data_IF_890578363862
#
_entry.id   IF_890578363862
#
_cell.length_a   1.000
_cell.length_b   1.000
_cell.length_c   1.000
_cell.angle_alpha   90.00
_cell.angle_beta   90.00
_cell.angle_gamma   90.00
#
_symmetry.space_group_name_H-M   'P 1'
#
loop_
_entity.id
_entity.type
_entity.pdbx_description
1 polymer ?
#
# COMPACT_ATOMS: atom_id res chain seq x y z
N UNK A 1 -13.02 8.89 80.49
CA UNK A 1 -12.30 8.39 79.09
C UNK A 1 -12.68 7.64 77.82
N UNK A 2 -14.02 8.29 77.25
CA UNK A 2 -14.74 7.53 76.29
C UNK A 2 -15.01 8.31 75.20
N UNK A 3 -14.54 9.18 74.91
CA UNK A 3 -14.42 10.41 73.77
C UNK A 3 -13.36 10.84 73.03
N UNK A 4 -12.28 9.62 72.51
CA UNK A 4 -10.47 9.98 72.13
C UNK A 4 -11.32 8.80 70.89
N UNK A 5 -11.55 7.83 70.81
CA UNK A 5 -11.63 6.51 70.31
C UNK A 5 -12.24 6.38 68.44
N UNK A 6 -13.21 7.45 68.47
CA UNK A 6 -14.15 7.66 67.85
C UNK A 6 -13.62 8.29 66.41
N UNK A 7 -13.03 8.89 66.42
CA UNK A 7 -12.30 9.57 65.61
C UNK A 7 -10.53 8.89 64.76
N UNK A 8 -10.43 8.11 65.20
CA UNK A 8 -9.22 7.23 64.57
C UNK A 8 -9.50 6.62 63.40
N UNK A 9 -10.81 5.89 63.28
CA UNK A 9 -11.74 4.92 62.74
C UNK A 9 -12.69 5.38 61.62
N UNK A 10 -12.36 6.90 61.41
CA UNK A 10 -12.88 7.30 60.05
C UNK A 10 -12.01 8.08 59.32
N UNK A 11 -11.08 8.58 59.88
CA UNK A 11 -9.82 9.13 59.14
C UNK A 11 -9.20 7.90 57.37
N UNK A 12 -9.35 6.56 57.62
CA UNK A 12 -9.13 5.95 56.32
C UNK A 12 -10.78 5.77 55.34
N UNK A 13 -11.87 6.10 55.80
CA UNK A 13 -13.21 6.63 55.31
C UNK A 13 -13.00 7.96 54.32
N UNK A 14 -12.11 8.92 55.13
CA UNK A 14 -12.49 10.31 54.54
C UNK A 14 -11.17 10.29 53.48
N UNK A 15 -10.27 9.68 54.16
CA UNK A 15 -9.11 9.74 53.09
C UNK A 15 -9.74 9.06 51.61
N UNK A 16 -9.96 7.57 51.70
CA UNK A 16 -11.06 6.94 50.76
C UNK A 16 -11.71 8.23 49.87
N UNK A 17 -12.91 8.81 50.31
CA UNK A 17 -14.11 9.37 49.54
C UNK A 17 -13.13 10.81 49.10
N UNK A 18 -12.18 11.16 49.94
CA UNK A 18 -11.35 12.34 49.31
C UNK A 18 -10.57 11.88 47.92
N UNK A 19 -10.44 10.52 48.03
CA UNK A 19 -9.46 10.24 46.84
C UNK A 19 -10.26 9.64 45.61
N UNK A 20 -11.33 9.10 45.80
CA UNK A 20 -12.75 9.07 44.91
C UNK A 20 -13.25 10.24 44.65
N UNK A 21 -13.77 11.20 45.27
CA UNK A 21 -13.73 12.90 44.88
C UNK A 21 -12.58 13.66 44.08
N UNK A 22 -11.45 13.55 43.98
CA UNK A 22 -10.56 14.22 43.18
C UNK A 22 -10.44 13.40 42.11
N UNK A 23 -10.71 11.57 42.11
CA UNK A 23 -10.39 10.55 40.97
C UNK A 23 -12.25 11.51 40.15
N UNK A 24 -13.41 11.65 40.90
CA UNK A 24 -14.32 12.05 39.92
C UNK A 24 -14.02 12.85 39.47
N UNK A 25 -13.44 13.86 40.25
CA UNK A 25 -13.00 15.70 39.47
C UNK A 25 -12.05 15.55 38.32
N UNK A 26 -11.18 14.74 38.58
CA UNK A 26 -10.46 14.81 37.45
C UNK A 26 -10.42 13.72 36.03
N UNK A 27 -12.11 12.69 36.29
CA UNK A 27 -12.55 12.58 35.17
C UNK A 27 -13.36 13.37 34.61
N UNK A 28 -14.41 14.10 35.27
CA UNK A 28 -15.29 14.97 34.88
C UNK A 28 -14.34 16.25 34.10
N UNK A 29 -13.27 16.57 34.57
CA UNK A 29 -12.73 17.96 33.78
C UNK A 29 -11.65 17.05 32.63
N UNK A 30 -11.49 15.49 32.53
CA UNK A 30 -11.11 15.11 31.36
C UNK A 30 -12.29 15.13 30.12
N UNK A 31 -13.36 15.24 30.85
CA UNK A 31 -14.80 15.36 29.65
C UNK A 31 -14.79 16.25 29.39
N UNK A 32 -14.47 17.58 30.59
CA UNK A 32 -14.98 18.50 29.84
C UNK A 32 -13.83 19.58 29.19
N UNK A 33 -12.47 18.96 28.82
CA UNK A 33 -11.61 19.27 28.28
C UNK A 33 -11.33 18.70 26.17
N UNK A 34 -12.59 18.20 26.23
CA UNK A 34 -12.58 18.02 24.33
C UNK A 34 -13.85 18.93 24.04
N UNK A 35 -13.64 19.94 23.97
CA UNK A 35 -14.22 20.96 22.75
C UNK A 35 -12.87 21.41 21.84
N UNK A 36 -12.13 20.03 21.25
CA UNK A 36 -11.98 20.66 20.31
C UNK A 36 -12.47 20.85 18.38
N UNK A 37 -12.37 22.19 18.43
CA UNK A 37 -12.85 22.27 17.36
C UNK A 37 -12.33 21.35 16.05
N UNK A 38 -13.14 20.75 15.44
CA UNK A 38 -12.83 19.69 14.30
C UNK A 38 -11.64 20.66 13.52
N UNK A 39 -10.50 20.22 12.88
CA UNK A 39 -9.98 20.74 11.84
C UNK A 39 -11.37 20.98 10.57
N UNK A 40 -11.43 21.84 9.89
CA UNK A 40 -12.36 21.90 9.37
C UNK A 40 -11.52 21.42 7.22
N UNK A 41 -11.44 20.50 7.02
CA UNK A 41 -11.12 19.97 6.02
C UNK A 41 -11.72 20.90 4.82
N UNK A 42 -10.69 21.15 3.88
CA UNK A 42 -10.90 22.00 2.56
C UNK A 42 -12.40 21.24 2.09
N UNK A 43 -13.76 21.73 1.67
CA UNK A 43 -13.99 21.45 1.01
C UNK A 43 -14.04 21.56 -0.69
N UNK A 44 -13.43 20.39 -0.95
CA UNK A 44 -12.94 19.80 -2.68
C UNK A 44 -14.20 19.96 -3.07
N UNK A 45 -14.92 21.46 -3.80
CA UNK A 45 -15.55 20.51 -4.82
C UNK A 45 -15.54 19.88 -6.05
N UNK A 46 -16.10 18.35 -5.75
CA UNK A 46 -16.11 17.25 -7.06
C UNK A 46 -16.30 17.75 -8.05
N UNK A 47 -15.60 18.22 -9.07
CA UNK A 47 -15.45 18.12 -10.42
C UNK A 47 -15.64 16.86 -10.74
N UNK A 48 -16.63 16.09 -11.03
CA UNK A 48 -17.12 14.47 -11.58
C UNK A 48 -16.51 15.34 -13.20
N UNK A 49 -15.44 14.14 -13.42
CA UNK A 49 -14.54 13.91 -15.00
C UNK A 49 -16.27 13.22 -15.68
N UNK A 50 -16.87 13.92 -16.51
CA UNK A 50 -17.52 13.55 -17.19
C UNK A 50 -16.86 13.03 -18.46
N UNK A 51 -16.62 11.42 -18.55
CA UNK A 51 -16.00 10.62 -19.60
C UNK A 51 -17.20 11.13 -20.63
N UNK A 52 -16.74 12.17 -21.47
CA UNK A 52 -17.57 12.10 -22.92
C UNK A 52 -17.92 10.94 -23.83
N UNK A 53 -18.54 10.38 -23.52
CA UNK A 53 -18.99 9.67 -24.81
C UNK A 53 -19.64 10.23 -25.90
N UNK A 54 -18.97 9.67 -26.82
CA UNK A 54 -20.32 10.88 -28.15
C UNK A 54 -21.05 9.41 -28.75
N UNK A 55 -22.21 10.16 -28.01
CA UNK A 55 -23.38 9.34 -28.73
C UNK A 55 -23.24 9.74 -30.54
N UNK A 56 -23.40 8.56 -31.21
CA UNK A 56 -23.11 8.67 -32.68
C UNK A 56 -24.85 7.43 -32.87
N UNK A 57 -25.67 7.62 -32.89
CA UNK A 57 -27.05 7.15 -33.34
C UNK A 57 -27.10 6.14 -34.32
N UNK A 58 -26.90 4.49 -34.12
CA UNK A 58 -26.80 4.04 -35.32
C UNK A 58 -28.04 4.01 -36.11
N UNK A 59 -28.26 4.78 -37.13
CA UNK A 59 -29.32 3.99 -38.21
C UNK A 59 -29.31 2.28 -38.40
N UNK A 60 -31.12 1.72 -38.35
CA UNK A 60 -30.92 0.59 -38.15
C UNK A 60 -30.73 0.45 -39.63
N UNK A 61 -29.56 -0.79 -40.27
CA UNK A 61 -30.28 -1.99 -41.49
C UNK A 61 -29.56 -3.26 -41.12
N UNK A 62 -29.99 -4.61 -40.71
CA UNK A 62 -29.81 -5.76 -41.20
C UNK A 62 -28.48 -5.98 -41.08
N UNK A 63 -28.12 -7.57 -40.69
CA UNK A 63 -26.84 -8.60 -41.30
C UNK A 63 -26.30 -9.04 -40.11
N UNK A 64 -26.99 -9.93 -39.34
CA UNK A 64 -26.18 -11.11 -38.10
C UNK A 64 -25.23 -11.50 -38.77
N UNK A 65 -23.98 -11.32 -37.75
CA UNK A 65 -23.38 -12.35 -38.09
C UNK A 65 -22.27 -11.91 -36.33
N UNK A 66 -22.64 -13.40 -35.57
CA UNK A 66 -22.14 -13.61 -33.79
C UNK A 66 -21.09 -13.12 -33.37
N UNK A 67 -20.26 -12.91 -34.31
CA UNK A 67 -18.44 -13.75 -34.05
C UNK A 67 -17.66 -12.14 -34.12
N UNK A 68 -18.40 -10.86 -34.07
CA UNK A 68 -17.27 -10.07 -33.87
C UNK A 68 -17.17 -9.12 -32.73
N UNK A 69 -17.00 -10.03 -31.57
CA UNK A 69 -17.33 -8.96 -30.51
C UNK A 69 -15.80 -8.28 -30.57
N UNK A 70 -15.42 -7.06 -30.70
CA UNK A 70 -14.39 -5.71 -30.91
C UNK A 70 -14.20 -6.32 -29.26
N UNK A 71 -12.69 -6.60 -29.25
CA UNK A 71 -12.27 -7.01 -28.06
C UNK A 71 -11.86 -5.90 -27.12
N UNK A 72 -13.18 -5.88 -26.70
CA UNK A 72 -12.60 -4.54 -25.30
C UNK A 72 -10.97 -5.38 -24.26
N UNK A 73 -10.42 -4.84 -23.81
CA UNK A 73 -9.45 -4.78 -23.17
C UNK A 73 -10.24 -5.14 -21.59
N UNK A 74 -10.19 -6.73 -20.98
CA UNK A 74 -10.91 -6.71 -19.87
C UNK A 74 -10.11 -5.57 -18.33
N UNK A 75 -11.92 -4.86 -18.03
CA UNK A 75 -11.12 -4.52 -16.61
C UNK A 75 -11.06 -5.28 -15.73
N UNK A 76 -9.93 -5.93 -14.98
CA UNK A 76 -9.67 -6.59 -14.24
C UNK A 76 -9.69 -6.38 -12.52
N UNK A 77 -9.85 -4.60 -12.57
CA UNK A 77 -10.22 -3.99 -11.06
C UNK A 77 -11.69 -4.05 -10.79
N UNK A 78 -12.82 -4.39 -11.66
CA UNK A 78 -14.11 -4.56 -11.52
C UNK A 78 -14.32 -5.97 -11.12
N UNK A 79 -14.95 -6.88 -10.16
CA UNK A 79 -15.30 -8.19 -10.05
C UNK A 79 -15.10 -8.04 -8.43
N UNK A 80 -15.21 -9.93 -8.35
CA UNK A 80 -16.02 -9.75 -6.94
C UNK A 80 -15.12 -11.46 -6.17
N UNK A 81 -15.01 -11.08 -5.49
CA UNK A 81 -14.39 -12.63 -4.41
C UNK A 81 -15.18 -13.47 -4.66
N UNK A 82 -14.72 -14.56 -4.73
CA UNK A 82 -16.11 -16.04 -5.05
C UNK A 82 -15.00 -16.80 -3.51
N UNK A 83 -15.30 -17.27 -2.75
CA UNK A 83 -14.75 -18.56 -2.32
C UNK A 83 -15.17 -19.87 -2.42
N UNK A 84 -13.56 -20.84 -3.17
CA UNK A 84 -13.70 -22.03 -3.53
C UNK A 84 -13.42 -22.84 -3.15
N UNK A 85 -13.90 -23.59 -2.07
CA UNK A 85 -13.34 -24.74 -0.98
C UNK A 85 -12.58 -25.55 -1.56
N UNK A 86 -12.63 -25.97 -2.99
CA UNK A 86 -11.80 -27.35 -3.51
C UNK A 86 -10.25 -26.67 -4.02
N UNK A 87 -10.21 -25.20 -4.58
CA UNK A 87 -8.75 -24.71 -4.65
C UNK A 87 -7.77 -25.35 -4.16
N UNK A 88 -7.11 -25.98 -4.60
CA UNK A 88 -5.56 -26.60 -4.49
C UNK A 88 -4.40 -25.16 -4.64
N UNK A 89 -4.89 -24.54 -3.29
CA UNK A 89 -3.16 -23.57 -3.92
C UNK A 89 -1.83 -24.37 -4.01
N UNK A 90 -1.61 -24.49 -4.79
CA UNK A 90 -0.42 -25.35 -5.11
C UNK A 90 1.10 -24.72 -5.76
N UNK A 91 0.99 -23.21 -5.46
CA UNK A 91 2.16 -22.24 -5.87
C UNK A 91 3.15 -22.42 -4.90
N UNK A 92 2.95 -22.57 -3.39
CA UNK A 92 4.02 -22.64 -2.97
C UNK A 92 3.44 -22.31 -1.31
N UNK A 93 4.13 -22.95 -0.22
CA UNK A 93 3.21 -23.41 1.08
C UNK A 93 4.25 -21.95 2.37
N UNK A 94 3.90 -22.57 3.51
CA UNK A 94 4.38 -21.90 4.40
C UNK A 94 5.89 -22.04 4.64
N UNK A 95 6.56 -23.23 3.78
CA UNK A 95 7.88 -23.24 4.21
C UNK A 95 9.09 -22.74 3.37
N UNK A 96 8.65 -21.66 2.72
CA UNK A 96 9.23 -20.87 2.02
C UNK A 96 9.81 -19.94 2.85
N UNK A 97 11.42 -19.91 3.01
CA UNK A 97 11.94 -19.22 3.67
C UNK A 97 12.28 -17.92 3.78
N UNK A 98 11.74 -16.95 2.55
CA UNK A 98 11.81 -15.73 2.37
C UNK A 98 10.77 -15.08 2.93
N UNK A 99 9.40 -15.72 3.11
CA UNK A 99 8.53 -15.44 3.67
C UNK A 99 8.71 -14.37 5.53
N UNK A 100 8.62 -13.22 5.02
CA UNK A 100 8.62 -12.54 6.92
C UNK A 100 7.89 -13.63 7.71
N UNK A 101 8.56 -13.98 9.09
CA UNK A 101 7.92 -14.34 10.01
C UNK A 101 6.39 -13.79 10.26
N UNK A 102 6.02 -13.08 10.56
CA UNK A 102 4.76 -11.89 10.82
C UNK A 102 3.93 -12.33 9.19
N UNK A 103 4.36 -12.44 8.51
CA UNK A 103 3.27 -12.87 7.25
C UNK A 103 2.98 -14.47 7.11
N UNK A 104 3.45 -14.45 7.70
CA UNK A 104 3.46 -16.18 7.66
C UNK A 104 2.09 -16.84 8.13
N UNK A 105 0.84 -16.83 8.45
CA UNK A 105 -0.23 -16.80 9.19
C UNK A 105 -0.54 -18.33 9.14
N UNK A 106 -0.33 -19.27 7.96
CA UNK A 106 -0.31 -20.77 8.16
C UNK A 106 0.67 -21.28 9.35
N UNK A 107 1.71 -20.74 9.45
CA UNK A 107 2.92 -21.58 9.91
C UNK A 107 2.38 -20.62 11.82
N UNK A 108 2.21 -19.34 11.82
CA UNK A 108 1.64 -18.74 13.31
C UNK A 108 0.54 -19.48 13.73
N UNK A 109 -0.33 -20.53 13.06
CA UNK A 109 -1.32 -20.61 13.39
C UNK A 109 -2.75 -19.84 13.18
N UNK A 110 -2.66 -18.44 12.21
CA UNK A 110 -3.80 -17.84 12.57
C UNK A 110 -4.93 -18.54 11.80
N UNK A 111 -6.31 -18.79 12.88
CA UNK A 111 -7.46 -19.26 12.11
C UNK A 111 -7.96 -19.24 11.29
N UNK A 112 -7.38 -18.52 10.88
CA UNK A 112 -8.24 -18.41 9.07
C UNK A 112 -7.32 -18.49 7.63
N UNK A 113 -6.10 -18.50 8.69
CA UNK A 113 -4.71 -19.01 7.75
C UNK A 113 -4.97 -19.68 6.72
N UNK A 114 -5.82 -20.64 6.35
CA UNK A 114 -5.74 -22.08 5.08
C UNK A 114 -6.94 -21.33 4.92
N UNK A 115 -7.90 -20.50 5.11
CA UNK A 115 -8.85 -20.00 4.16
C UNK A 115 -8.69 -18.99 3.39
N UNK A 116 -8.15 -18.23 3.79
CA UNK A 116 -7.27 -16.83 2.83
C UNK A 116 -7.07 -17.22 1.30
N UNK A 117 -6.70 -18.41 1.00
CA UNK A 117 -6.24 -19.20 -0.28
C UNK A 117 -7.14 -19.57 -0.82
N UNK A 118 -8.83 -19.62 -0.32
CA UNK A 118 -9.50 -20.34 -0.92
C UNK A 118 -10.57 -19.48 -1.83
N UNK A 119 -10.46 -18.05 -1.51
CA UNK A 119 -10.43 -16.85 -1.80
C UNK A 119 -10.34 -16.62 -3.34
N UNK A 120 -10.55 -15.98 -4.37
CA UNK A 120 -10.08 -16.10 -5.81
C UNK A 120 -11.30 -14.96 -6.22
N UNK A 121 -10.33 -13.99 -7.17
CA UNK A 121 -11.07 -12.84 -7.76
C UNK A 121 -11.53 -12.89 -9.18
N UNK A 122 -12.78 -12.79 -9.01
CA UNK A 122 -13.61 -13.53 -10.44
C UNK A 122 -13.88 -11.43 -11.04
N UNK A 123 -13.29 -11.32 -11.83
CA UNK A 123 -13.24 -10.13 -13.06
C UNK A 123 -15.22 -10.12 -13.45
N UNK A 124 -15.13 -8.88 -13.19
CA UNK A 124 -17.10 -9.54 -13.66
C UNK A 124 -17.12 -9.64 -15.12
N UNK A 125 -16.38 -9.13 -15.96
CA UNK A 125 -16.93 -9.50 -17.43
C UNK A 125 -15.75 -10.34 -18.18
N UNK A 126 -14.78 -11.13 -17.82
CA UNK A 126 -13.73 -12.04 -18.19
C UNK A 126 -12.97 -12.68 -16.98
N UNK A 127 -12.25 -13.45 -16.97
CA UNK A 127 -11.45 -14.68 -16.52
C UNK A 127 -10.16 -13.84 -16.30
N UNK A 128 -9.82 -13.87 -14.89
CA UNK A 128 -8.17 -13.78 -14.60
C UNK A 128 -7.42 -14.97 -14.40
N UNK A 129 -6.62 -15.81 -15.07
CA UNK A 129 -6.10 -17.06 -15.27
C UNK A 129 -4.98 -16.67 -13.68
N UNK A 130 -5.15 -17.74 -13.33
CA UNK A 130 -3.92 -18.24 -12.63
C UNK A 130 -2.27 -17.88 -13.10
N UNK A 131 -1.27 -17.37 -12.63
CA UNK A 131 -0.17 -17.35 -13.46
C UNK A 131 0.27 -18.75 -12.83
N UNK A 132 1.13 -19.64 -14.07
CA UNK A 132 2.09 -20.51 -14.13
C UNK A 132 3.48 -20.25 -13.78
N UNK A 133 3.99 -20.20 -12.53
CA UNK A 133 5.08 -19.95 -11.92
C UNK A 133 6.23 -20.68 -13.46
N UNK A 134 6.15 -21.97 -13.83
CA UNK A 134 7.08 -22.91 -14.52
C UNK A 134 6.97 -22.10 -15.95
N UNK A 135 5.35 -21.45 -16.60
CA UNK A 135 5.12 -20.74 -18.02
C UNK A 135 5.73 -19.32 -17.13
N UNK A 136 6.38 -18.77 -16.43
CA UNK A 136 6.59 -17.59 -16.26
C UNK A 136 8.28 -17.80 -16.46
N UNK A 137 8.52 -18.51 -16.02
CA UNK A 137 10.10 -19.04 -16.10
C UNK A 137 10.75 -19.35 -17.39
N UNK A 138 9.90 -19.49 -18.27
CA UNK A 138 10.10 -19.87 -19.46
C UNK A 138 10.15 -18.61 -20.23
N UNK A 139 8.31 -18.17 -20.15
CA UNK A 139 8.54 -16.79 -20.92
C UNK A 139 9.01 -15.58 -20.73
N UNK A 140 9.86 -15.40 -19.64
CA UNK A 140 10.41 -14.43 -19.37
C UNK A 140 12.28 -14.69 -19.03
N UNK A 141 12.79 -15.88 -19.39
CA UNK A 141 14.09 -16.17 -19.84
C UNK A 141 14.91 -15.38 -20.50
N UNK A 142 16.22 -14.60 -20.27
CA UNK A 142 16.77 -13.80 -20.65
C UNK A 142 16.49 -12.32 -19.78
N UNK A 143 15.53 -12.32 -18.64
CA UNK A 143 15.08 -10.96 -18.79
C UNK A 143 15.50 -10.60 -16.97
N UNK A 144 15.44 -9.19 -16.58
CA UNK A 144 15.42 -9.11 -15.55
C UNK A 144 14.55 -8.24 -15.05
N UNK A 145 13.24 -8.02 -13.86
CA UNK A 145 12.43 -7.71 -13.66
C UNK A 145 12.27 -7.13 -12.22
N UNK A 146 12.19 -5.52 -12.30
CA UNK A 146 12.69 -5.04 -10.82
C UNK A 146 11.59 -4.36 -9.93
N UNK A 147 11.10 -4.57 -8.58
CA UNK A 147 10.36 -4.50 -7.90
C UNK A 147 10.96 -2.86 -7.17
N UNK A 148 10.45 -1.68 -6.94
CA UNK A 148 10.87 -0.96 -6.72
C UNK A 148 9.77 0.22 -5.65
N UNK A 149 9.47 0.12 -4.50
CA UNK A 149 8.87 0.78 -3.63
C UNK A 149 8.75 -0.03 -2.04
N UNK A 150 7.86 -0.17 -1.04
CA UNK A 150 7.88 -0.10 0.26
C UNK A 150 8.08 -1.26 0.39
N UNK A 151 7.39 -2.06 1.82
CA UNK A 151 7.55 -3.52 2.49
C UNK A 151 6.36 -4.08 1.84
N UNK A 152 5.25 -3.36 1.29
CA UNK A 152 4.12 -4.26 0.59
C UNK A 152 4.31 -3.87 -0.74
N UNK A 153 5.38 -4.04 -1.75
CA UNK A 153 6.06 -4.05 -2.71
C UNK A 153 6.94 -5.70 -2.49
N UNK A 154 7.42 -5.23 -1.20
CA UNK A 154 8.43 -6.49 -1.00
C UNK A 154 7.00 -7.62 -0.72
N UNK A 155 6.16 -7.34 -0.09
CA UNK A 155 5.56 -8.44 0.27
C UNK A 155 4.78 -9.36 -1.18
N UNK A 156 4.57 -8.73 -1.89
CA UNK A 156 4.12 -9.16 -3.37
C UNK A 156 5.69 -9.64 -4.12
N UNK A 157 6.49 -9.08 -4.26
CA UNK A 157 8.05 -9.53 -4.61
C UNK A 157 8.30 -11.32 -4.18
N UNK A 158 8.15 -11.22 -2.25
CA UNK A 158 8.17 -12.56 -1.80
C UNK A 158 7.46 -13.54 -2.10
N UNK A 159 5.88 -12.86 -2.20
CA UNK A 159 4.87 -14.07 -3.08
C UNK A 159 5.54 -14.40 -4.72
N UNK A 160 5.61 -13.69 -4.96
CA UNK A 160 6.06 -14.09 -6.53
C UNK A 160 7.68 -14.98 -6.60
N UNK A 161 8.38 -14.80 -5.59
CA UNK A 161 10.11 -15.52 -5.85
C UNK A 161 9.50 -16.92 -5.20
N UNK A 162 8.49 -17.09 -3.96
CA UNK A 162 7.85 -18.23 -3.29
C UNK A 162 7.54 -19.11 -4.31
N UNK A 163 6.68 -18.47 -4.94
CA UNK A 163 6.41 -19.56 -6.25
C UNK A 163 6.91 -19.98 -7.40
N UNK A 164 7.95 -18.92 -7.67
CA UNK A 164 9.04 -19.51 -8.79
C UNK A 164 9.94 -20.35 -7.94
N UNK A 165 9.84 -20.41 -6.98
CA UNK A 165 11.66 -21.14 -6.00
C UNK A 165 10.79 -22.80 -6.12
N UNK A 166 9.41 -22.76 -6.10
CA UNK A 166 8.64 -23.87 -5.90
C UNK A 166 9.15 -25.05 -7.30
N UNK A 167 9.26 -24.70 -8.17
CA UNK A 167 9.12 -25.13 -9.53
C UNK A 167 11.00 -25.00 -10.21
N UNK A 168 11.54 -24.17 -9.45
CA UNK A 168 12.78 -24.48 -9.81
C UNK A 168 13.80 -24.45 -8.93
N UNK A 169 14.86 -25.35 -8.76
CA UNK A 169 16.04 -25.56 -8.14
C UNK A 169 16.94 -24.68 -7.53
N UNK A 170 17.66 -24.12 -8.77
CA UNK A 170 18.71 -23.42 -9.09
C UNK A 170 18.53 -22.00 -8.48
N UNK A 171 18.85 -21.26 -7.63
CA UNK A 171 18.32 -20.33 -7.59
C UNK A 171 19.56 -19.06 -6.26
N UNK A 172 20.16 -18.18 -7.23
CA UNK A 172 21.06 -17.80 -6.74
C UNK A 172 20.74 -16.40 -6.23
N UNK A 173 20.76 -16.13 -4.56
CA UNK A 173 20.78 -15.58 -3.61
C UNK A 173 21.57 -14.58 -3.85
N UNK A 174 21.33 -13.18 -4.33
CA UNK A 174 22.26 -12.11 -4.54
C UNK A 174 22.09 -10.43 -4.47
N UNK A 175 22.72 -9.18 -4.59
CA UNK A 175 22.48 -7.75 -4.14
C UNK A 175 22.49 -7.42 -5.98
N UNK A 176 21.62 -7.21 -6.61
CA UNK A 176 22.25 -6.30 -8.10
C UNK A 176 22.74 -5.13 -7.20
N UNK A 177 23.26 -4.41 -8.30
CA UNK A 177 23.52 -3.31 -7.88
C UNK A 177 22.57 -2.30 -8.13
N UNK A 178 22.27 -1.36 -6.82
CA UNK A 178 21.50 -0.69 -6.12
C UNK A 178 20.01 -1.00 -5.84
N UNK A 179 19.75 -2.75 -5.76
CA UNK A 179 18.37 -3.55 -5.16
C UNK A 179 18.78 -3.97 -3.81
N UNK A 180 18.27 -3.83 -2.72
CA UNK A 180 18.30 -4.24 -1.70
C UNK A 180 18.04 -5.90 -1.19
N UNK A 181 17.76 -6.47 -2.32
CA UNK A 181 17.73 -8.20 -2.41
C UNK A 181 17.31 -9.29 -3.95
N UNK A 182 17.76 -9.29 -4.18
CA UNK A 182 17.91 -10.09 -6.06
C UNK A 182 17.74 -11.88 -5.97
N UNK A 183 17.44 -12.15 -6.78
CA UNK A 183 17.40 -13.35 -6.88
C UNK A 183 17.37 -14.03 -8.70
N UNK A 184 18.39 -14.93 -8.76
CA UNK A 184 18.59 -14.97 -9.76
C UNK A 184 18.70 -16.47 -10.47
N UNK A 185 17.80 -17.12 -11.31
CA UNK A 185 16.70 -18.19 -11.39
C UNK A 185 17.92 -18.92 -12.89
N UNK A 186 19.17 -19.59 -12.05
CA UNK A 186 20.21 -19.62 -13.13
C UNK A 186 19.39 -20.27 -14.64
N UNK A 187 18.72 -21.55 -14.64
CA UNK A 187 18.41 -22.31 -15.98
C UNK A 187 17.45 -21.34 -16.90
N UNK A 188 17.08 -20.62 -16.02
CA UNK A 188 16.52 -19.41 -17.25
C UNK A 188 16.90 -17.93 -17.17
N UNK A 189 17.92 -17.89 -16.91
CA UNK A 189 18.59 -16.27 -17.02
C UNK A 189 17.60 -15.52 -16.78
N UNK A 190 16.91 -15.47 -15.56
CA UNK A 190 15.83 -14.44 -15.27
C UNK A 190 15.98 -14.14 -13.49
N UNK A 191 16.50 -13.26 -13.27
CA UNK A 191 16.84 -12.14 -12.33
C UNK A 191 15.20 -11.43 -12.33
N UNK A 192 14.93 -11.80 -10.36
CA UNK A 192 13.96 -10.92 -9.95
C UNK A 192 14.56 -10.07 -8.94
N UNK A 193 14.53 -8.86 -8.93
CA UNK A 193 15.14 -8.24 -7.82
C UNK A 193 14.12 -6.92 -7.04
N UNK A 194 14.20 -6.77 -5.98
CA UNK A 194 13.69 -5.85 -5.12
C UNK A 194 14.62 -4.04 -4.31
N UNK A 195 13.96 -3.16 -4.52
CA UNK A 195 14.97 -2.22 -3.79
C UNK A 195 13.74 -1.30 -3.38
N UNK A 196 13.61 -0.90 -2.03
CA UNK A 196 13.07 -0.49 -0.67
C UNK A 196 13.34 1.32 -0.92
N UNK A 197 12.40 1.56 -1.49
CA UNK A 197 12.12 3.19 -1.37
C UNK A 197 10.70 3.13 -0.99
N UNK A 198 10.77 4.28 0.08
CA UNK A 198 9.29 3.95 1.11
C UNK A 198 8.83 5.11 0.35
N UNK A 199 9.29 6.65 -0.13
CA UNK A 199 8.56 7.73 -0.51
C UNK A 199 8.74 8.11 -2.36
N UNK A 200 9.76 7.02 -2.93
CA UNK A 200 10.48 7.00 -4.07
C UNK A 200 11.43 8.51 -3.98
N UNK A 201 11.02 9.59 -3.32
CA UNK A 201 12.23 10.41 -2.97
C UNK A 201 13.31 9.83 -2.09
N UNK A 202 14.58 10.28 -2.26
CA UNK A 202 15.33 10.58 -1.04
C UNK A 202 15.15 10.89 0.14
N UNK A 203 15.03 10.95 1.46
CA UNK A 203 14.41 11.26 2.12
C UNK A 203 15.29 10.80 3.81
N UNK A 204 14.99 12.01 4.53
CA UNK A 204 16.36 11.66 5.88
C UNK A 204 15.85 12.69 6.62
N UNK A 205 16.85 12.54 8.10
CA UNK A 205 16.38 13.56 9.00
C UNK A 205 17.05 14.81 8.63
N UNK A 206 16.54 16.05 8.93
CA UNK A 206 16.88 17.62 8.62
C UNK A 206 17.10 18.42 10.00
N UNK A 207 18.14 18.69 10.15
CA UNK A 207 18.31 19.62 11.71
C UNK A 207 18.79 21.27 11.33
N UNK A 208 18.46 22.07 11.76
CA UNK A 208 18.61 23.67 11.57
C UNK A 208 20.19 24.10 11.38
N UNK A 209 21.39 24.26 11.17
CA UNK A 209 22.58 24.55 10.53
C UNK A 209 22.82 25.80 11.90
N UNK A 210 23.85 25.78 12.58
CA UNK A 210 24.60 27.29 13.25
C UNK A 210 24.44 28.25 12.37
N UNK A 211 25.01 27.92 10.93
CA UNK A 211 25.14 29.20 10.00
C UNK A 211 23.70 29.84 9.56
N UNK A 212 22.31 29.18 9.76
CA UNK A 212 21.09 29.87 9.53
C UNK A 212 20.76 29.36 8.27
N UNK A 213 19.97 29.53 7.62
CA UNK A 213 19.29 29.34 6.32
C UNK A 213 18.20 30.04 6.09
N UNK A 214 17.15 30.03 4.90
CA UNK A 214 16.11 29.98 4.69
C UNK A 214 14.95 29.12 5.33
N UNK A 215 15.22 28.15 5.70
CA UNK A 215 14.31 27.69 6.59
C UNK A 215 14.36 27.76 7.89
N UNK A 216 15.32 27.71 8.53
CA UNK A 216 15.67 28.52 9.81
C UNK A 216 15.08 30.09 10.23
N UNK A 217 15.23 30.96 9.01
CA UNK A 217 14.30 32.09 8.75
C UNK A 217 13.29 32.16 8.98
N UNK A 218 12.55 31.01 8.45
CA UNK A 218 10.86 30.27 8.94
C UNK A 218 10.84 29.97 10.20
N UNK A 219 11.65 29.57 11.10
CA UNK A 219 11.28 29.22 12.46
C UNK A 219 11.52 27.57 12.10
N UNK A 220 11.69 26.77 11.40
CA UNK A 220 11.93 25.43 11.28
C UNK A 220 13.37 25.21 11.85
N UNK A 221 13.28 23.93 13.73
CA UNK A 221 14.42 23.41 13.79
C UNK A 221 14.85 22.03 13.74
N UNK A 222 13.78 21.58 13.21
CA UNK A 222 14.07 20.05 12.57
C UNK A 222 13.28 19.72 11.61
N UNK A 223 13.10 18.58 11.07
CA UNK A 223 11.81 17.45 10.03
C UNK A 223 12.60 16.97 9.28
N UNK A 224 12.43 16.37 8.14
CA UNK A 224 12.22 15.40 7.40
C UNK A 224 12.52 16.14 6.18
N UNK A 225 14.58 16.09 5.90
CA UNK A 225 14.16 16.44 4.25
C UNK A 225 14.07 15.76 3.45
N UNK A 226 13.01 15.83 2.31
CA UNK A 226 13.08 15.15 1.06
C UNK A 226 13.38 15.86 -0.54
N UNK A 227 14.24 15.28 -1.40
CA UNK A 227 15.12 15.32 -2.31
C UNK A 227 14.26 15.29 -3.35
N UNK A 228 13.93 15.90 -4.24
CA UNK A 228 12.99 15.98 -5.05
C UNK A 228 14.29 16.04 -6.53
N UNK A 229 14.11 14.39 -6.41
CA UNK A 229 15.09 13.70 -7.78
C UNK A 229 15.28 12.51 -7.57
N UNK A 230 14.79 11.64 -8.29
CA UNK A 230 15.70 10.17 -8.47
C UNK A 230 17.04 9.98 -8.58
N UNK A 231 18.00 9.92 -7.49
CA UNK A 231 19.24 9.42 -7.80
C UNK A 231 19.17 7.48 -8.24
N UNK A 232 17.95 6.60 -8.05
CA UNK A 232 18.60 5.72 -7.66
C UNK A 232 18.05 5.11 -9.63
N UNK A 233 19.85 5.73 -10.53
CA UNK A 233 19.81 5.25 -11.69
C UNK A 233 20.43 3.83 -12.22
N UNK A 234 21.01 3.41 -10.95
CA UNK A 234 21.47 2.02 -10.95
C UNK A 234 20.84 0.34 -11.40
N UNK A 235 19.92 1.24 -10.72
CA UNK A 235 18.37 -0.24 -10.36
C UNK A 235 17.52 -0.10 -12.03
N UNK A 236 17.66 1.05 -12.51
CA UNK A 236 16.90 1.92 -13.62
C UNK A 236 17.19 1.70 -14.92
N UNK A 237 18.54 1.11 -14.99
CA UNK A 237 19.59 0.85 -16.23
C UNK A 237 19.36 -0.85 -16.08
N UNK A 238 18.95 -1.72 -15.97
CA UNK A 238 19.13 -3.33 -15.47
C UNK A 238 18.02 -4.11 -16.10
N UNK A 239 16.73 -3.53 -15.38
CA UNK A 239 15.63 -4.12 -15.74
C UNK A 239 14.96 -4.45 -16.83
N UNK A 240 14.42 -4.87 -17.57
CA UNK A 240 13.62 -5.21 -18.81
C UNK A 240 12.07 -4.63 -18.52
N UNK A 241 11.79 -5.40 -17.77
CA UNK A 241 10.10 -4.64 -17.31
C UNK A 241 10.00 -4.26 -15.56
N UNK A 242 9.72 -3.31 -15.26
CA UNK A 242 9.24 -2.28 -14.31
C UNK A 242 8.43 -2.24 -13.41
N UNK A 243 8.51 -2.76 -12.01
CA UNK A 243 7.47 -2.46 -11.19
C UNK A 243 7.43 -1.63 -10.64
N UNK A 244 6.54 -0.06 -10.14
CA UNK A 244 6.62 1.17 -9.12
C UNK A 244 5.55 0.77 -8.01
N UNK A 245 5.70 0.79 -7.24
CA UNK A 245 5.04 0.39 -5.70
C UNK A 245 4.85 1.72 -5.14
N UNK A 246 3.71 2.56 -5.27
CA UNK A 246 3.64 3.83 -4.17
C UNK A 246 3.48 3.29 -2.70
N UNK A 247 3.98 3.86 -1.70
CA UNK A 247 3.33 4.00 0.17
C UNK A 247 3.21 5.60 -0.31
N UNK A 248 1.74 5.64 0.39
CA UNK A 248 1.41 7.05 1.05
C UNK A 248 1.45 6.90 2.71
N UNK A 249 1.65 5.74 3.09
CA UNK A 249 1.66 5.65 4.58
C UNK A 249 2.84 6.37 5.29
N UNK A 250 3.93 6.59 4.88
CA UNK A 250 4.69 8.15 5.06
C UNK A 250 4.34 8.98 5.04
N UNK A 251 3.17 9.78 4.28
CA UNK A 251 2.87 10.81 3.85
C UNK A 251 1.62 11.06 4.87
N UNK A 252 1.19 10.67 5.59
CA UNK A 252 0.15 10.98 6.55
C UNK A 252 0.62 11.48 7.95
N UNK A 253 0.11 12.61 7.81
CA UNK A 253 0.37 13.70 9.31
C UNK A 253 0.77 12.51 10.70
N UNK A 254 0.52 11.68 10.74
CA UNK A 254 0.55 10.43 11.79
C UNK A 254 1.88 9.82 11.64
N UNK A 255 2.35 9.96 10.24
CA UNK A 255 3.86 9.65 10.50
C UNK A 255 5.14 10.88 10.30
N UNK A 256 4.74 11.82 9.86
CA UNK A 256 5.41 12.93 9.48
C UNK A 256 4.15 14.42 10.52
N UNK A 257 4.61 14.98 11.58
CA UNK A 257 3.94 16.09 11.80
C UNK A 257 4.04 17.11 11.39
N UNK A 258 3.19 17.56 10.81
CA UNK A 258 3.34 18.81 10.55
C UNK A 258 3.62 20.04 11.06
N UNK A 259 4.19 20.09 12.60
CA UNK A 259 4.54 20.83 13.09
C UNK A 259 5.68 20.11 14.15
N UNK A 260 6.02 19.29 14.38
CA UNK A 260 6.49 18.72 15.39
C UNK A 260 7.68 17.97 14.27
N UNK A 261 7.52 17.35 13.05
CA UNK A 261 8.63 16.63 12.05
C UNK A 261 8.16 16.99 10.83
N UNK A 262 8.19 18.14 10.38
CA UNK A 262 7.20 18.71 9.01
C UNK A 262 8.39 17.82 8.01
N UNK A 263 7.52 17.55 6.83
CA UNK A 263 8.32 17.75 5.73
C UNK A 263 8.97 18.69 4.71
N UNK A 264 9.97 18.53 4.55
CA UNK A 264 10.70 19.69 3.88
C UNK A 264 11.32 19.11 2.57
N UNK A 265 10.73 19.86 1.57
CA UNK A 265 11.09 19.25 0.39
C UNK A 265 12.34 20.14 -0.17
N UNK A 266 13.11 19.06 -1.02
CA UNK A 266 14.64 20.19 -1.52
C UNK A 266 14.56 19.96 -2.89
N UNK A 267 15.01 20.94 -3.78
CA UNK A 267 14.94 20.99 -5.08
C UNK A 267 16.75 20.92 -5.34
N UNK A 268 16.86 20.04 -6.04
CA UNK A 268 18.66 20.35 -6.59
C UNK A 268 19.40 21.30 -5.86
N UNK A 269 19.40 20.60 -3.99
CA UNK A 269 19.65 20.78 -2.76
C UNK A 269 19.61 22.11 -1.86
N UNK A 270 18.67 23.07 -3.16
CA UNK A 270 18.25 24.02 -2.17
C UNK A 270 16.53 23.59 -1.73
N UNK A 271 15.92 24.38 -0.68
CA UNK A 271 14.80 24.08 -0.07
C UNK A 271 13.73 24.79 -0.94
N UNK A 272 12.29 24.47 -1.21
CA UNK A 272 11.21 24.89 -1.42
C UNK A 272 10.69 26.37 -0.40
N UNK A 273 10.71 27.25 -1.32
CA UNK A 273 10.08 28.15 -0.39
C UNK A 273 9.31 28.43 -0.95
N UNK A 274 7.82 29.20 -0.98
CA UNK A 274 7.49 28.70 0.81
C UNK A 274 7.27 27.06 1.08
N UNK A 275 7.97 26.69 2.20
CA UNK A 275 7.34 25.07 1.79
C UNK A 275 6.23 24.62 1.84
N UNK A 276 5.79 23.43 0.96
CA UNK A 276 4.93 22.54 0.51
C UNK A 276 4.08 22.17 1.66
N UNK A 277 2.55 21.62 1.63
CA UNK A 277 2.44 20.88 2.34
C UNK A 277 2.40 19.04 1.88
N UNK A 278 2.59 18.24 2.15
CA UNK A 278 2.83 16.68 2.06
C UNK A 278 2.28 16.41 0.36
N UNK A 279 0.76 16.48 0.33
CA UNK A 279 0.50 16.14 -0.92
C UNK A 279 1.06 16.80 -2.20
N UNK A 280 1.21 18.21 -1.99
CA UNK A 280 1.79 18.63 -3.16
C UNK A 280 3.05 18.25 -3.22
N UNK A 281 3.94 18.01 -2.05
CA UNK A 281 5.12 17.55 -2.04
C UNK A 281 4.71 15.81 -2.89
N UNK A 282 3.78 15.16 -2.71
CA UNK A 282 3.89 13.74 -3.21
C UNK A 282 3.36 13.87 -4.66
N UNK A 283 2.90 14.90 -4.88
CA UNK A 283 2.06 15.41 -6.53
C UNK A 283 3.91 15.44 -7.50
N UNK A 284 4.43 16.37 -6.96
CA UNK A 284 6.53 16.96 -7.13
C UNK A 284 6.83 15.67 -7.36
N UNK A 285 7.04 14.37 -6.04
CA UNK A 285 8.03 13.30 -6.06
C UNK A 285 7.59 12.15 -6.94
N UNK A 286 6.10 12.28 -7.58
CA UNK A 286 5.28 11.33 -8.67
C UNK A 286 5.93 11.84 -9.78
N UNK A 287 5.57 13.18 -10.52
CA UNK A 287 5.98 13.48 -11.45
C UNK A 287 7.51 13.75 -11.56
N UNK A 288 8.18 13.93 -10.60
CA UNK A 288 9.70 13.90 -11.21
C UNK A 288 10.31 12.23 -11.02
N UNK A 289 10.01 11.24 -10.50
CA UNK A 289 10.11 10.06 -10.70
C UNK A 289 10.01 8.94 -11.92
N UNK A 290 8.17 9.95 -12.19
CA UNK A 290 7.68 9.47 -13.31
C UNK A 290 8.77 9.88 -14.68
N UNK A 291 9.14 11.03 -14.72
CA UNK A 291 10.01 11.91 -15.59
C UNK A 291 11.42 11.01 -15.89
N UNK A 292 12.02 10.78 -14.45
CA UNK A 292 13.56 10.26 -14.21
C UNK A 292 13.27 8.72 -14.97
N UNK A 293 12.02 8.28 -14.69
CA UNK A 293 12.29 6.45 -15.21
C UNK A 293 11.79 6.54 -16.57
N UNK A 294 10.86 7.01 -17.05
CA UNK A 294 10.41 7.67 -18.56
C UNK A 294 11.88 7.91 -19.57
N UNK A 295 12.46 8.46 -19.50
CA UNK A 295 14.02 8.86 -19.50
C UNK A 295 15.23 7.85 -19.32
N UNK A 296 15.32 7.33 -18.14
CA UNK A 296 16.50 6.43 -17.87
C UNK A 296 16.05 4.84 -18.81
N UNK A 297 15.16 4.89 -18.91
CA UNK A 297 14.56 3.03 -19.19
C UNK A 297 14.35 3.42 -20.30
N UNK A 298 14.47 2.05 -21.12
CA UNK A 298 14.54 1.37 -22.54
C UNK A 298 13.29 2.43 -22.93
N UNK A 299 13.51 2.60 -24.02
CA UNK A 299 11.71 2.86 -25.11
C UNK A 299 10.98 1.51 -24.98
N UNK A 300 11.50 0.41 -25.12
CA UNK A 300 10.45 -0.96 -24.85
C UNK A 300 10.59 -1.46 -23.45
N UNK A 301 10.91 -1.27 -23.01
CA UNK A 301 10.59 -1.72 -21.54
C UNK A 301 9.63 -1.48 -20.54
N UNK A 302 8.68 -2.89 -20.02
CA UNK A 302 7.31 -2.14 -19.64
C UNK A 302 7.49 -1.47 -18.12
N UNK A 303 6.86 -0.80 -18.24
CA UNK A 303 6.39 0.07 -17.11
C UNK A 303 5.49 -0.47 -16.40
N UNK A 304 4.99 -0.49 -15.04
CA UNK A 304 3.91 -0.95 -14.54
C UNK A 304 3.90 -0.28 -13.39
N UNK A 305 2.68 0.33 -12.79
CA UNK A 305 2.52 1.22 -11.48
C UNK A 305 1.82 0.94 -10.73
N UNK A 306 1.50 0.03 -9.77
CA UNK A 306 0.79 -0.18 -9.03
C UNK A 306 0.26 0.59 -7.96
N UNK A 307 -1.46 0.59 -7.84
CA UNK A 307 -2.48 1.09 -6.81
C UNK A 307 -1.99 0.81 -5.56
N UNK A 308 -2.75 1.15 -4.83
CA UNK A 308 -2.42 1.72 -3.31
C UNK A 308 -2.97 0.54 -2.25
N UNK A 309 -1.85 -0.35 -2.09
CA UNK A 309 -2.64 -1.64 -0.91
C UNK A 309 -3.50 -1.04 -0.09
N UNK A 310 -4.84 -1.22 0.01
CA UNK A 310 -5.39 -0.80 1.47
C UNK A 310 -4.71 -1.21 2.95
N UNK A 311 -5.35 -0.53 3.83
CA UNK A 311 -5.16 -0.92 5.72
C UNK A 311 -6.58 -1.03 5.75
N UNK A 312 -6.84 -2.00 6.50
CA UNK A 312 -7.99 -2.67 7.32
C UNK A 312 -8.41 -2.10 8.82
N UNK A 313 -7.90 -1.19 9.03
CA UNK A 313 -8.06 -0.57 10.51
C UNK A 313 -9.53 -0.28 11.30
N UNK A 314 -9.90 -1.16 12.09
CA UNK A 314 -11.33 -1.08 13.02
C UNK A 314 -10.78 -0.19 14.62
N UNK A 315 -12.23 0.65 15.44
CA UNK A 315 -12.21 0.94 16.24
C UNK A 315 -11.05 2.00 16.42
N UNK A 316 -9.94 2.61 15.83
CA UNK A 316 -8.93 3.80 15.92
C UNK A 316 -8.13 2.98 14.76
N UNK A 317 -7.00 4.01 14.42
CA UNK A 317 -5.91 4.20 13.97
C UNK A 317 -4.77 3.55 14.51
N UNK A 318 -3.94 2.96 13.56
CA UNK A 318 -2.70 2.30 14.27
C UNK A 318 -1.44 2.89 15.32
N UNK A 319 -2.03 3.37 15.58
CA UNK A 319 -1.67 4.65 17.11
C UNK A 319 -2.65 5.15 18.08
N UNK A 320 -3.90 4.26 17.56
CA UNK A 320 -4.78 4.80 18.70
C UNK A 320 -5.79 3.29 19.03
N UNK A 321 -4.82 2.73 18.88
CA UNK A 321 -5.67 1.04 19.06
C UNK A 321 -6.43 0.55 18.31
N UNK A 322 -6.22 0.73 16.57
CA UNK A 322 -6.58 0.17 16.10
C UNK A 322 -6.39 -1.28 16.06
N UNK A 323 -7.29 -2.22 15.28
CA UNK A 323 -7.09 -3.68 14.78
C UNK A 323 -7.71 -3.75 14.09
N UNK A 324 -7.77 -5.58 13.37
CA UNK A 324 -8.15 -5.75 12.34
C UNK A 324 -8.14 -7.26 12.43
N UNK A 325 -9.25 -8.13 13.33
CA UNK A 325 -9.46 -9.46 13.50
C UNK A 325 -10.41 -9.86 12.42
N UNK A 326 -10.58 -9.48 11.39
CA UNK A 326 -11.75 -10.07 11.21
C UNK A 326 -11.44 -11.63 10.33
N UNK A 327 -12.14 -12.24 10.25
CA UNK A 327 -11.77 -13.60 9.73
C UNK A 327 -12.38 -14.06 7.78
N UNK A 328 -13.25 -12.95 7.80
CA UNK A 328 -14.48 -13.26 6.20
C UNK A 328 -13.91 -11.95 5.47
N UNK A 329 -14.08 -11.82 4.45
CA UNK A 329 -14.14 -10.74 3.40
C UNK A 329 -15.08 -9.85 4.00
N UNK A 330 -14.99 -8.36 3.81
CA UNK A 330 -15.60 -7.19 3.95
C UNK A 330 -17.00 -7.86 2.95
N UNK A 331 -18.45 -7.10 3.49
CA UNK A 331 -19.34 -6.97 2.23
C UNK A 331 -18.77 -5.77 1.55
N UNK A 332 -19.70 -5.51 0.30
CA UNK A 332 -19.40 -4.58 -0.55
C UNK A 332 -19.55 -2.92 0.49
N UNK A 333 -20.93 -3.30 0.87
CA UNK A 333 -21.60 -1.99 1.84
C UNK A 333 -20.65 -1.81 3.04
N UNK A 334 -20.04 -2.77 3.88
CA UNK A 334 -18.65 -2.38 4.37
C UNK A 334 -17.44 -1.80 3.95
N UNK A 335 -17.44 -1.96 2.83
CA UNK A 335 -16.27 -1.47 2.04
C UNK A 335 -16.13 -0.32 1.51
N UNK A 336 -17.80 0.55 1.12
CA UNK A 336 -18.23 1.79 1.06
C UNK A 336 -17.91 2.75 2.42
N UNK A 337 -18.19 2.04 3.50
CA UNK A 337 -18.40 2.49 4.89
C UNK A 337 -17.02 2.83 5.16
N UNK A 338 -15.53 1.65 4.83
CA UNK A 338 -14.75 2.05 5.61
C UNK A 338 -13.25 2.96 4.53
N UNK A 339 -14.10 2.88 3.15
CA UNK A 339 -13.09 3.53 2.04
C UNK A 339 -13.64 4.20 1.83
N UNK A 340 -14.82 5.21 1.16
CA UNK A 340 -15.03 5.82 1.10
C UNK A 340 -14.62 7.32 1.22
N UNK A 341 -14.12 7.98 0.55
CA UNK A 341 -13.98 9.67 0.39
C UNK A 341 -15.30 10.33 0.70
N UNK A 342 -16.23 10.39 0.36
CA UNK A 342 -17.26 11.35 1.11
C UNK A 342 -17.81 10.99 2.16
N UNK A 343 -18.16 9.60 2.45
CA UNK A 343 -18.45 9.72 3.87
C UNK A 343 -16.97 9.76 4.95
N UNK A 344 -15.70 10.04 4.75
CA UNK A 344 -14.73 10.38 5.37
C UNK A 344 -14.50 9.11 6.21
N UNK A 345 -14.42 8.04 5.35
CA UNK A 345 -14.02 6.09 5.41
C UNK A 345 -12.72 6.14 6.73
N UNK A 346 -12.72 5.85 7.72
CA UNK A 346 -11.30 5.50 8.08
C UNK A 346 -10.38 4.89 7.45
N UNK A 347 -10.52 4.17 6.55
CA UNK A 347 -9.20 3.18 5.75
C UNK A 347 -9.26 4.00 4.66
N UNK A 348 -10.18 5.54 4.20
CA UNK A 348 -10.38 6.21 3.02
C UNK A 348 -8.76 6.65 2.34
N UNK A 349 -7.31 6.52 2.65
CA UNK A 349 -5.84 6.63 2.39
C UNK A 349 -5.92 6.05 0.99
N UNK A 350 -6.05 4.54 0.94
CA UNK A 350 -5.74 4.20 -0.04
C UNK A 350 -6.34 5.06 -1.78
N UNK A 351 -7.63 5.07 -2.06
CA UNK A 351 -8.45 6.18 -2.60
C UNK A 351 -8.07 7.26 -2.98
N UNK A 352 -7.75 8.07 -1.70
CA UNK A 352 -7.21 9.59 -1.82
C UNK A 352 -5.74 9.33 -2.95
N UNK A 353 -5.09 8.67 -1.96
CA UNK A 353 -3.68 8.77 -2.93
C UNK A 353 -3.73 8.36 -4.29
N UNK A 354 -4.83 7.47 -4.61
CA UNK A 354 -4.82 6.40 -6.16
C UNK A 354 -5.01 8.06 -7.31
N UNK A 355 -6.06 8.64 -6.59
CA UNK A 355 -6.78 10.18 -7.36
C UNK A 355 -5.41 11.01 -7.45
N UNK A 356 -4.22 10.84 -6.88
CA UNK A 356 -2.86 11.85 -6.92
C UNK A 356 -2.16 10.88 -7.93
N UNK A 357 -2.32 9.41 -7.76
CA UNK A 357 -1.41 8.50 -8.93
C UNK A 357 -1.95 8.90 -10.58
N UNK A 358 -3.17 9.12 -10.56
CA UNK A 358 -3.79 8.71 -11.54
C UNK A 358 -3.81 10.10 -12.65
N UNK A 359 -3.65 10.89 -12.11
CA UNK A 359 -3.62 12.66 -12.10
C UNK A 359 -2.41 12.51 -12.73
N UNK A 360 -1.26 11.77 -12.18
CA UNK A 360 0.81 12.03 -12.44
C UNK A 360 0.36 11.24 -13.35
N UNK A 361 -0.29 9.96 -14.12
CA UNK A 361 0.29 9.35 -14.93
C UNK A 361 -0.36 9.86 -16.00
N UNK A 362 -1.41 10.22 -15.97
CA UNK A 362 -2.38 11.07 -17.11
C UNK A 362 -1.19 11.29 -18.08
N UNK A 363 -1.01 10.79 -19.23
CA UNK A 363 0.44 10.98 -20.60
C UNK A 363 1.27 10.29 -20.41
N UNK A 364 1.68 9.66 -19.07
CA UNK A 364 2.81 9.06 -18.91
C UNK A 364 2.57 7.59 -19.93
N UNK A 365 3.46 6.78 -20.39
CA UNK A 365 4.19 5.04 -20.62
C UNK A 365 4.00 4.67 -19.52
N UNK A 366 3.37 4.59 -18.36
CA UNK A 366 2.95 3.73 -17.13
C UNK A 366 1.76 2.96 -17.45
N UNK A 367 1.77 1.63 -17.23
CA UNK A 367 0.25 1.26 -17.24
C UNK A 367 0.22 1.08 -15.90
N UNK A 368 -1.33 1.00 -15.58
CA UNK A 368 -1.68 0.91 -14.16
C UNK A 368 -1.91 -0.44 -13.68
N UNK A 369 -1.49 -1.06 -12.52
CA UNK A 369 -1.91 -2.51 -12.22
C UNK A 369 -2.78 -2.19 -11.27
N UNK A 370 -4.46 -2.55 -11.39
CA UNK A 370 -4.91 -1.58 -9.97
C UNK A 370 -5.56 -3.42 -9.16
N UNK A 371 -5.34 -2.99 -7.98
CA UNK A 371 -4.92 -3.73 -6.36
C UNK A 371 -6.07 -3.25 -5.77
N UNK A 372 -6.17 -2.03 -5.72
CA UNK A 372 -6.53 -1.31 -4.75
C UNK A 372 -8.46 -1.79 -4.39
N UNK A 373 -9.35 -1.98 -5.52
CA UNK A 373 -10.45 -2.03 -5.02
C UNK A 373 -10.88 -3.99 -4.83
N UNK A 374 -10.01 -4.55 -5.38
CA UNK A 374 -10.26 -6.06 -4.94
C UNK A 374 -10.06 -6.18 -3.79
N UNK A 375 -8.55 -5.39 -3.01
CA UNK A 375 -8.23 -5.51 -2.00
C UNK A 375 -8.67 -5.05 -0.77
N UNK A 376 -9.47 -3.81 -1.25
CA UNK A 376 -10.86 -3.29 -0.36
C UNK A 376 -11.47 -4.51 1.19
N UNK A 377 -11.84 -5.30 0.39
CA UNK A 377 -12.54 -6.43 0.71
C UNK A 377 -11.82 -7.45 1.14
N UNK A 378 -10.66 -7.54 1.34
CA UNK A 378 -9.82 -8.93 2.25
C UNK A 378 -9.22 -8.33 3.44
N UNK A 379 -10.22 -7.81 3.80
CA UNK A 379 -10.02 -7.66 5.76
C UNK A 379 -9.59 -8.71 6.30
N UNK A 380 -9.79 -9.77 5.63
CA UNK A 380 -9.43 -11.47 6.47
C UNK A 380 -8.26 -11.83 6.32
N UNK A 381 -7.69 -11.00 5.42
CA UNK A 381 -5.96 -11.54 4.69
C UNK A 381 -5.07 -11.15 5.50
N UNK A 382 -5.32 -9.98 6.22
CA UNK A 382 -4.45 -9.07 7.04
C UNK A 382 -3.27 -10.12 8.10
N UNK A 383 -2.40 -10.46 8.25
CA UNK A 383 -1.59 -10.89 9.67
C UNK A 383 -1.99 -10.91 10.82
N UNK A 384 -2.45 -9.39 10.85
CA UNK A 384 -3.22 -8.91 12.38
C UNK A 384 -1.82 -9.07 13.71
N UNK A 385 -2.20 -9.90 14.52
CA UNK A 385 -1.33 -10.25 16.16
C UNK A 385 -0.13 -11.20 15.49
N UNK A 386 -0.48 -12.02 14.42
CA UNK A 386 0.39 -12.99 14.02
C UNK A 386 1.67 -12.69 14.07
N UNK A 387 2.93 -13.64 14.44
CA UNK A 387 4.06 -13.45 14.73
C UNK A 387 5.06 -12.81 15.80
N UNK A 388 3.66 -12.68 16.75
CA UNK A 388 4.41 -12.24 17.89
C UNK A 388 4.43 -10.82 18.45
N UNK A 389 4.20 -9.88 17.53
CA UNK A 389 3.46 -8.46 17.23
C UNK A 389 2.63 -7.94 18.34
N UNK A 390 3.25 -6.41 19.06
CA UNK A 390 2.48 -5.93 20.08
C UNK A 390 1.61 -5.45 19.58
N UNK A 391 1.41 -5.21 18.36
CA UNK A 391 0.39 -4.70 17.73
C UNK A 391 -0.28 -5.01 16.23
N UNK A 392 -1.22 -5.18 15.95
CA UNK A 392 -2.05 -5.85 14.66
C UNK A 392 -1.41 -5.08 13.65
N UNK A 393 -0.66 -6.10 12.44
CA UNK A 393 -0.35 -5.88 11.32
C UNK A 393 -1.34 -5.51 10.14
N UNK A 394 -2.22 -4.45 10.03
CA UNK A 394 -3.21 -4.39 9.13
C UNK A 394 -3.05 -3.58 8.19
N UNK A 395 -1.65 -3.69 7.51
CA UNK A 395 -1.57 -3.71 6.16
C UNK A 395 -0.46 -4.37 5.41
N UNK A 396 0.19 -5.04 6.11
CA UNK A 396 0.76 -6.54 5.12
C UNK A 396 -0.14 -7.53 4.80
N UNK A 397 0.41 -8.48 4.27
CA UNK A 397 -0.62 -9.78 3.72
C UNK A 397 -0.37 -10.66 4.45
N UNK A 398 -1.00 -11.56 4.58
CA UNK A 398 -0.84 -13.21 4.94
C UNK A 398 -0.21 -13.49 3.37
N UNK A 399 0.99 -14.72 3.43
CA UNK A 399 1.42 -15.00 2.50
C UNK A 399 1.52 -16.86 2.88
N UNK A 400 0.78 -17.85 1.87
CA UNK A 400 0.22 -17.45 0.36
C UNK A 400 -1.10 -16.95 1.06
N UNK A 401 -1.56 -16.15 0.05
CA UNK A 401 -2.74 -15.34 -0.10
C UNK A 401 -2.94 -14.24 -0.90
N UNK A 402 -3.44 -12.74 -0.40
CA UNK A 402 -3.64 -11.74 -1.65
C UNK A 402 -2.84 -11.33 -2.67
N UNK A 403 -1.94 -11.37 -2.55
CA UNK A 403 -0.15 -10.81 -3.16
C UNK A 403 -0.20 -11.86 -4.16
N UNK A 404 -0.76 -13.15 -3.82
CA UNK A 404 -0.46 -13.83 -5.33
C UNK A 404 -1.56 -13.51 -6.31
N UNK A 405 -2.71 -13.34 -5.84
CA UNK A 405 -3.59 -12.63 -7.41
C UNK A 405 -3.33 -11.54 -7.80
N UNK A 406 -2.45 -10.58 -6.56
CA UNK A 406 -1.73 -9.38 -7.73
C UNK A 406 -0.99 -9.59 -8.27
N UNK A 407 -0.16 -10.90 -8.02
CA UNK A 407 1.04 -11.45 -9.27
C UNK A 407 0.08 -12.11 -10.44
N UNK A 408 -0.66 -12.91 -10.48
CA UNK A 408 -2.10 -13.20 -11.58
C UNK A 408 -1.91 -11.73 -12.23
N UNK A 409 -2.86 -10.43 -11.83
CA UNK A 409 -2.52 -9.43 -12.77
C UNK A 409 -1.71 -9.06 -13.08
N UNK A 410 -1.02 -9.24 -12.55
CA UNK A 410 1.00 -8.95 -12.92
C UNK A 410 1.45 -9.27 -13.98
N UNK A 411 1.23 -10.47 -14.13
CA UNK A 411 1.74 -11.90 -14.98
C UNK A 411 0.84 -11.29 -16.51
N UNK A 412 -0.26 -11.25 -16.37
CA UNK A 412 -1.15 -10.99 -16.84
C UNK A 412 -1.09 -9.93 -17.70
N UNK A 413 -0.92 -8.49 -16.94
CA UNK A 413 -0.67 -7.21 -17.51
C UNK A 413 0.69 -7.60 -18.47
N UNK A 414 1.91 -8.09 -17.62
CA UNK A 414 2.92 -8.47 -19.06
C UNK A 414 2.64 -9.04 -19.94
N UNK A 415 2.45 -10.06 -20.02
CA UNK A 415 1.49 -11.00 -21.07
C UNK A 415 0.95 -10.21 -22.18
N UNK A 416 0.21 -9.14 -21.43
CA UNK A 416 -0.44 -8.63 -23.03
C UNK A 416 0.05 -7.41 -23.53
N UNK A 417 1.29 -7.04 -22.44
CA UNK A 417 2.40 -5.81 -23.13
C UNK A 417 3.27 -6.18 -24.26
N UNK A 418 3.61 -7.91 -23.63
CA UNK A 418 4.76 -8.33 -24.61
C UNK A 418 4.34 -8.90 -25.99
N UNK A 419 2.69 -8.95 -26.08
CA UNK A 419 2.45 -9.12 -27.14
C UNK A 419 2.00 -7.87 -28.14
N UNK A 420 2.23 -6.61 -27.33
CA UNK A 420 1.83 -5.58 -28.34
C UNK A 420 2.91 -5.18 -28.96
N UNK A 421 4.12 -5.26 -28.16
CA UNK A 421 5.73 -4.51 -28.14
C UNK A 421 6.53 -5.75 -29.15
#
# INVERSE_FOLDING_TARGET
>A
MATANMLSSLFPLFSLVCFISIFCLLSLSKKASISSSSPTYPHFHLVKPTMVTGNIEPNATSGSNPYTSSSSSCDYSDGSWIHDPDVRFDRYDSSCKEIFKGWNCILNKKSNGRDIVKWRWKPRNCHLPPFDPLKFLHTYRDTNIGFVGDSLNRNMFVSLFCALRRVAGDVKKWRPSGADRGFTFLHYNLTIAYHRTNLLARYGSWSANSNGGKLEDLGYKEGYRVDLGCRYSKIYAIFKAFWHWLCNLWWAPSKFDPIKSPMLFFERGLPLIPPIPPDVGFDKVLKHTIRFVEKTMRPSAIKLFCTRSPRHFEGGDWDQGGSCQRLQPSSPKEVEELFSLTKNGMNMEARLVNLHLYKSLKGSNFHILDITHMSEFRADAHPSTTGGKKHDDCMHWCLPGITDTWNDLFVTHLNSLKIRN
#
